data_IF_812544480966
#
_entry.id   IF_812544480966
#
_cell.length_a   1.000
_cell.length_b   1.000
_cell.length_c   1.000
_cell.angle_alpha   90.00
_cell.angle_beta   90.00
_cell.angle_gamma   90.00
#
_symmetry.space_group_name_H-M   'P 1'
#
loop_
_entity.id
_entity.type
_entity.pdbx_description
1 polymer ?
#
# COMPACT_ATOMS: atom_id res chain seq x y z
N UNK A 1 -4.44 28.36 -16.92
CA UNK A 1 -3.79 26.99 -16.96
C UNK A 1 -2.85 26.38 -18.15
N UNK A 2 -1.75 26.58 -17.99
CA UNK A 2 -0.76 25.74 -18.68
C UNK A 2 -0.66 24.04 -18.39
N UNK A 3 -0.64 23.60 -19.83
CA UNK A 3 -0.63 21.89 -19.85
C UNK A 3 0.77 22.01 -20.61
N UNK A 4 1.65 21.01 -20.16
CA UNK A 4 2.48 20.49 -20.84
C UNK A 4 2.58 18.62 -20.77
N UNK A 5 2.87 18.02 -22.00
CA UNK A 5 3.27 16.79 -22.72
C UNK A 5 4.47 16.26 -22.34
N UNK A 6 5.19 15.15 -22.46
CA UNK A 6 5.72 14.32 -22.64
C UNK A 6 5.46 13.07 -22.67
N UNK A 7 5.82 12.46 -23.72
CA UNK A 7 5.83 11.09 -23.94
C UNK A 7 7.29 10.72 -23.88
N UNK A 8 7.04 9.07 -23.34
CA UNK A 8 8.16 8.29 -23.29
C UNK A 8 7.80 6.98 -23.14
N UNK A 9 9.06 5.98 -23.51
CA UNK A 9 9.22 4.78 -24.73
C UNK A 9 8.11 3.46 -23.76
N UNK A 10 8.09 3.86 -22.57
CA UNK A 10 6.90 2.85 -22.07
C UNK A 10 5.49 3.56 -22.31
N UNK A 11 4.93 3.78 -23.36
CA UNK A 11 3.74 4.35 -23.25
C UNK A 11 3.70 5.30 -22.40
N UNK A 12 4.26 6.09 -21.92
CA UNK A 12 4.16 6.26 -20.54
C UNK A 12 3.91 8.07 -20.99
N UNK A 13 2.91 8.84 -20.24
CA UNK A 13 2.75 10.27 -20.69
C UNK A 13 3.09 10.57 -19.44
N UNK A 14 3.58 11.95 -19.51
CA UNK A 14 3.67 12.61 -18.39
C UNK A 14 3.27 14.54 -18.39
N UNK A 15 2.29 14.52 -17.23
CA UNK A 15 1.28 15.38 -17.89
C UNK A 15 1.21 16.76 -16.55
N UNK A 16 2.32 17.59 -17.20
CA UNK A 16 2.30 18.80 -15.90
C UNK A 16 1.43 19.91 -16.39
N UNK A 17 0.90 19.97 -15.18
CA UNK A 17 0.22 21.36 -15.41
C UNK A 17 0.33 22.50 -14.25
N UNK A 18 0.32 23.23 -14.35
CA UNK A 18 0.42 24.74 -14.28
C UNK A 18 -0.62 25.46 -13.97
N UNK A 19 -1.50 25.84 -12.43
CA UNK A 19 -2.63 26.36 -12.00
C UNK A 19 -2.45 27.98 -12.22
N UNK A 20 -3.89 28.45 -12.54
CA UNK A 20 -3.76 29.89 -12.42
C UNK A 20 -5.28 30.27 -12.02
N UNK A 21 -5.17 31.41 -11.63
CA UNK A 21 -6.92 32.12 -11.59
C UNK A 21 -7.18 33.00 -12.61
N UNK A 22 -8.40 33.73 -13.13
CA UNK A 22 -8.71 34.44 -14.35
C UNK A 22 -7.77 35.76 -13.81
N UNK A 23 -7.04 36.39 -12.63
CA UNK A 23 -6.66 37.43 -11.99
C UNK A 23 -5.36 37.00 -12.47
N UNK A 24 -4.53 36.11 -11.93
CA UNK A 24 -3.23 35.60 -11.85
C UNK A 24 -2.51 34.54 -12.92
N UNK A 25 -1.26 35.28 -13.44
CA UNK A 25 -0.44 33.72 -14.73
C UNK A 25 -0.46 32.54 -13.74
N UNK A 26 -0.64 31.75 -14.40
CA UNK A 26 -0.38 30.00 -14.09
C UNK A 26 1.08 30.13 -12.83
N UNK A 27 1.03 29.82 -11.89
CA UNK A 27 2.13 29.48 -11.22
C UNK A 27 3.00 28.07 -11.47
N UNK A 28 4.40 28.39 -12.04
CA UNK A 28 5.27 27.31 -12.82
C UNK A 28 5.92 26.24 -11.52
N UNK A 29 5.83 27.59 -10.55
CA UNK A 29 6.74 26.35 -9.06
C UNK A 29 5.64 25.62 -8.86
N UNK A 30 4.35 25.91 -8.52
CA UNK A 30 2.94 24.92 -7.77
C UNK A 30 2.70 24.57 -8.76
N UNK A 31 3.36 23.30 -9.21
CA UNK A 31 2.50 22.43 -10.43
C UNK A 31 1.98 21.08 -10.28
N UNK A 32 1.16 21.07 -10.69
CA UNK A 32 0.70 19.42 -10.80
C UNK A 32 1.13 18.34 -11.48
N UNK A 33 1.58 17.56 -11.50
CA UNK A 33 2.44 16.30 -12.13
C UNK A 33 1.22 15.15 -12.33
N UNK A 34 0.81 14.60 -13.83
CA UNK A 34 0.15 13.66 -14.03
C UNK A 34 0.86 12.79 -14.85
N UNK A 35 0.84 11.38 -14.51
CA UNK A 35 1.41 10.07 -15.10
C UNK A 35 0.50 8.75 -15.37
N UNK A 36 0.30 9.14 -16.52
CA UNK A 36 -0.67 7.98 -17.54
C UNK A 36 -0.31 7.32 -18.69
N UNK A 37 -0.84 6.16 -17.80
CA UNK A 37 -0.18 4.44 -19.27
C UNK A 37 -1.44 4.06 -19.73
N UNK A 38 -1.08 4.31 -21.19
CA UNK A 38 -1.73 4.20 -22.25
C UNK A 38 -2.42 2.80 -22.28
N UNK A 39 -1.73 1.79 -21.60
CA UNK A 39 -2.34 0.60 -21.37
C UNK A 39 -3.06 -0.28 -20.35
N UNK A 40 -3.36 0.88 -19.55
CA UNK A 40 -3.58 0.51 -17.66
C UNK A 40 -4.70 1.65 -17.66
N UNK A 41 -5.76 0.71 -16.70
CA UNK A 41 -6.83 1.72 -16.43
C UNK A 41 -6.21 2.98 -15.31
N UNK A 42 -4.95 2.73 -14.47
CA UNK A 42 -3.96 3.40 -13.21
C UNK A 42 -3.68 4.79 -14.36
N UNK A 43 -4.03 5.68 -13.02
CA UNK A 43 -3.16 7.44 -13.20
C UNK A 43 -2.46 7.49 -12.07
N UNK A 44 -1.28 8.19 -11.80
CA UNK A 44 -0.61 8.49 -10.63
C UNK A 44 -0.43 9.86 -10.38
N UNK A 45 -1.13 11.00 -9.62
CA UNK A 45 -1.12 12.41 -9.85
C UNK A 45 -0.16 12.51 -8.24
N UNK A 46 0.83 13.92 -8.89
CA UNK A 46 1.23 14.39 -7.42
C UNK A 46 0.37 14.53 -6.65
N UNK A 47 0.94 14.92 -5.08
CA UNK A 47 0.16 15.69 -4.18
C UNK A 47 0.49 17.16 -4.22
N UNK A 48 -0.79 17.87 -4.78
CA UNK A 48 -0.96 18.98 -5.27
C UNK A 48 -0.95 19.74 -3.86
N UNK A 49 -0.14 20.41 -3.93
CA UNK A 49 -0.66 21.86 -2.95
C UNK A 49 -1.83 22.57 -3.40
N UNK A 50 -2.56 22.83 -4.27
CA UNK A 50 -3.72 23.24 -4.43
C UNK A 50 -4.62 22.08 -4.84
N UNK A 51 -5.08 21.14 -3.31
CA UNK A 51 -5.91 20.21 -3.36
C UNK A 51 -7.58 20.78 -4.00
N UNK A 52 -7.51 21.91 -4.08
CA UNK A 52 -9.02 22.21 -4.60
C UNK A 52 -8.82 22.10 -6.35
N UNK A 53 -8.27 21.68 -6.74
CA UNK A 53 -7.95 21.78 -8.24
C UNK A 53 -7.84 20.07 -8.38
N UNK A 54 -7.93 19.44 -7.80
CA UNK A 54 -7.86 17.95 -8.04
C UNK A 54 -9.11 17.61 -8.58
N UNK A 55 -10.60 18.36 -8.46
CA UNK A 55 -11.26 17.46 -8.35
C UNK A 55 -11.95 17.68 -10.28
N UNK A 56 -11.02 19.05 -10.86
CA UNK A 56 -11.47 19.12 -11.94
C UNK A 56 -10.26 18.84 -12.56
N UNK A 57 -9.28 18.38 -12.25
CA UNK A 57 -7.81 17.71 -12.87
C UNK A 57 -8.50 16.47 -13.31
N UNK A 58 -9.22 15.77 -12.15
CA UNK A 58 -9.76 14.32 -12.21
C UNK A 58 -10.78 14.05 -13.09
N UNK A 59 -11.82 15.04 -13.47
CA UNK A 59 -13.26 14.95 -14.09
C UNK A 59 -12.32 15.50 -15.65
N UNK A 60 -11.14 16.47 -15.93
CA UNK A 60 -10.63 16.33 -17.33
C UNK A 60 -9.78 15.32 -17.79
N UNK A 61 -9.61 14.39 -16.75
CA UNK A 61 -8.74 12.94 -17.57
C UNK A 61 -9.68 12.51 -17.39
N UNK A 62 -10.79 12.10 -16.89
CA UNK A 62 -12.32 11.17 -17.36
C UNK A 62 -12.56 11.48 -18.56
N UNK A 63 -12.66 12.86 -18.85
CA UNK A 63 -13.42 13.15 -19.93
C UNK A 63 -12.39 12.95 -21.45
N UNK A 64 -11.06 13.07 -20.93
CA UNK A 64 -10.48 12.96 -22.04
C UNK A 64 -9.72 11.28 -22.61
N UNK A 65 -9.71 10.93 -21.29
CA UNK A 65 -9.82 9.25 -21.77
C UNK A 65 -10.80 8.06 -21.79
N UNK A 66 -12.18 8.57 -22.02
CA UNK A 66 -13.13 8.32 -22.20
C UNK A 66 -13.72 7.24 -21.27
N UNK A 67 -13.05 7.31 -19.84
CA UNK A 67 -13.30 6.58 -18.63
C UNK A 67 -14.94 7.22 -18.43
N UNK A 68 -15.81 6.31 -17.29
CA UNK A 68 -16.92 6.75 -16.30
C UNK A 68 -16.75 7.34 -15.38
N UNK A 69 -15.37 6.87 -14.58
CA UNK A 69 -15.03 7.22 -12.54
C UNK A 69 -14.09 6.95 -12.83
N UNK A 70 -13.42 7.82 -11.89
CA UNK A 70 -12.23 7.73 -11.10
C UNK A 70 -12.18 7.75 -9.42
N UNK A 71 -11.50 7.01 -9.23
CA UNK A 71 -11.19 6.57 -7.76
C UNK A 71 -9.51 6.56 -7.07
N UNK A 72 -9.84 7.18 -6.18
CA UNK A 72 -8.38 7.67 -5.38
C UNK A 72 -8.01 5.91 -4.63
N UNK A 73 -7.14 5.57 -4.61
CA UNK A 73 -6.61 4.33 -4.03
C UNK A 73 -5.90 4.55 -3.04
N UNK A 74 -6.50 3.77 -1.98
CA UNK A 74 -5.57 3.87 -0.78
C UNK A 74 -4.31 3.39 -0.51
N UNK A 75 -3.72 4.11 -1.50
CA UNK A 75 -2.15 4.27 -1.43
C UNK A 75 -1.67 4.94 -1.61
N UNK A 76 -0.23 5.28 -1.14
CA UNK A 76 0.82 6.71 -1.07
C UNK A 76 2.12 6.71 -1.15
N UNK A 77 3.04 6.83 -1.79
CA UNK A 77 4.27 6.74 -1.83
C UNK A 77 4.63 8.31 -2.36
N UNK A 78 6.23 8.56 -1.77
CA UNK A 78 7.01 9.48 -2.55
C UNK A 78 7.57 8.41 -4.17
N UNK A 79 7.86 7.30 -4.33
CA UNK A 79 8.45 6.54 -4.97
C UNK A 79 7.42 6.40 -6.30
N UNK A 80 6.98 6.53 -7.39
CA UNK A 80 6.28 6.63 -8.37
C UNK A 80 6.51 5.05 -8.85
N UNK A 81 7.72 4.49 -8.88
CA UNK A 81 8.26 3.50 -9.65
C UNK A 81 7.90 1.83 -8.43
N UNK A 82 7.94 2.60 -7.45
CA UNK A 82 7.48 1.51 -6.30
C UNK A 82 6.01 1.68 -6.53
N UNK A 83 4.94 2.36 -6.91
CA UNK A 83 3.88 2.65 -6.58
C UNK A 83 3.43 1.69 -7.96
N UNK A 84 3.83 1.98 -9.49
CA UNK A 84 3.59 1.41 -10.39
C UNK A 84 4.05 -0.60 -9.76
N UNK A 85 5.29 -0.75 -9.43
CA UNK A 85 5.70 -1.99 -9.11
C UNK A 85 4.48 -2.62 -8.02
N UNK A 86 3.76 -2.06 -7.32
CA UNK A 86 2.40 -2.31 -6.62
C UNK A 86 1.29 -2.72 -7.50
N UNK A 87 1.16 -1.66 -8.12
CA UNK A 87 -0.42 -1.48 -8.97
C UNK A 87 -0.46 -2.34 -9.78
N UNK A 88 1.11 -2.56 -10.42
CA UNK A 88 0.92 -3.72 -11.48
C UNK A 88 1.16 -4.78 -11.08
N UNK A 89 1.46 -4.99 -10.04
CA UNK A 89 1.59 -6.24 -9.55
C UNK A 89 3.12 -7.26 -10.07
N UNK A 90 3.76 -6.00 -10.75
CA UNK A 90 5.03 -6.95 -11.18
C UNK A 90 5.84 -7.42 -9.82
N UNK A 91 6.27 -6.77 -8.67
CA UNK A 91 6.73 -7.52 -7.46
C UNK A 91 6.26 -9.11 -7.32
N UNK A 92 4.66 -9.49 -7.22
CA UNK A 92 4.05 -10.64 -7.25
C UNK A 92 4.57 -11.73 -8.69
N UNK A 93 4.87 -10.85 -9.64
CA UNK A 93 5.61 -12.10 -10.42
C UNK A 93 7.04 -12.21 -10.27
N UNK A 94 7.86 -11.19 -9.97
CA UNK A 94 9.46 -11.45 -9.54
C UNK A 94 9.59 -12.10 -8.42
N UNK A 95 8.60 -12.21 -7.15
CA UNK A 95 8.61 -12.94 -5.91
C UNK A 95 8.56 -14.77 -6.46
N UNK A 96 7.92 -14.61 -7.65
CA UNK A 96 7.34 -16.32 -7.90
C UNK A 96 8.90 -17.35 -8.48
N UNK A 97 9.10 -16.15 -9.80
CA UNK A 97 10.78 -16.73 -10.18
C UNK A 97 11.69 -16.69 -9.41
N UNK A 98 11.64 -15.62 -8.27
CA UNK A 98 13.16 -15.68 -7.37
C UNK A 98 12.72 -16.87 -6.46
N UNK A 99 11.61 -17.56 -6.54
CA UNK A 99 11.09 -18.63 -5.52
C UNK A 99 11.83 -19.22 -6.15
N UNK A 100 11.63 -19.93 -7.12
CA UNK A 100 11.80 -21.15 -8.37
C UNK A 100 13.35 -20.72 -7.98
N UNK A 101 13.56 -20.00 -8.25
CA UNK A 101 15.63 -19.61 -8.82
C UNK A 101 15.89 -19.87 -7.15
N UNK A 102 15.52 -19.63 -6.18
CA UNK A 102 16.49 -19.99 -4.83
C UNK A 102 15.98 -21.55 -4.75
N UNK A 103 14.94 -22.26 -5.04
CA UNK A 103 14.98 -23.57 -4.15
C UNK A 103 15.40 -23.88 -5.04
N UNK A 104 15.75 -24.06 -6.57
CA UNK A 104 17.19 -24.59 -7.66
C UNK A 104 18.67 -24.34 -6.93
N UNK A 105 18.54 -23.54 -6.16
CA UNK A 105 20.07 -22.29 -5.79
C UNK A 105 20.41 -23.42 -4.32
N UNK A 106 19.22 -23.39 -3.46
CA UNK A 106 19.54 -23.74 -2.09
C UNK A 106 19.88 -24.88 -1.74
N UNK A 107 19.68 -25.97 -3.10
CA UNK A 107 19.87 -27.59 -3.27
C UNK A 107 21.76 -27.66 -3.45
N UNK A 108 22.63 -26.64 -4.02
CA UNK A 108 23.48 -26.18 -4.43
C UNK A 108 24.82 -25.77 -3.52
N UNK A 109 24.51 -25.33 -2.50
CA UNK A 109 25.08 -24.37 -2.30
C UNK A 109 24.93 -24.21 -0.66
N UNK A 110 25.47 -25.39 0.61
CA UNK A 110 25.13 -25.88 2.24
C UNK A 110 26.37 -25.12 2.35
N UNK A 111 26.85 -23.98 2.86
CA UNK A 111 27.94 -23.62 3.31
C UNK A 111 28.71 -24.24 4.55
N UNK A 112 29.90 -24.85 4.04
CA UNK A 112 30.72 -25.36 5.14
C UNK A 112 30.94 -24.43 6.70
N UNK A 113 30.02 -25.18 7.80
CA UNK A 113 29.89 -24.48 8.85
C UNK A 113 30.48 -25.07 9.79
N UNK A 114 32.09 -24.31 10.80
CA UNK A 114 32.55 -24.79 11.28
C UNK A 114 31.98 -25.54 12.84
N UNK A 115 32.19 -26.71 12.56
CA UNK A 115 31.95 -27.77 13.44
C UNK A 115 31.58 -27.22 15.19
N UNK A 116 32.73 -26.46 15.61
CA UNK A 116 32.93 -25.77 16.78
C UNK A 116 31.33 -24.87 17.04
N UNK A 117 31.14 -24.26 15.88
CA UNK A 117 29.96 -23.19 16.52
C UNK A 117 28.20 -23.64 16.45
N UNK A 118 28.48 -24.51 18.14
CA UNK A 118 26.93 -24.74 17.79
C UNK A 118 25.99 -23.38 18.04
N UNK A 119 25.07 -23.53 16.78
CA UNK A 119 23.92 -22.18 16.51
C UNK A 119 22.74 -23.04 17.42
N UNK A 120 22.32 -22.17 18.56
CA UNK A 120 21.39 -21.93 18.94
C UNK A 120 19.89 -21.74 18.69
N UNK A 121 19.33 -22.45 18.16
CA UNK A 121 17.64 -22.36 18.10
C UNK A 121 17.83 -22.40 16.60
N UNK A 122 18.83 -22.97 15.83
CA UNK A 122 19.12 -23.23 14.07
C UNK A 122 17.26 -23.62 13.70
N UNK A 123 17.36 -24.82 14.05
CA UNK A 123 15.71 -24.84 13.30
C UNK A 123 14.38 -23.91 13.31
N UNK A 124 14.49 -23.24 14.81
CA UNK A 124 13.68 -22.18 14.89
C UNK A 124 13.83 -20.55 13.81
N UNK A 125 15.21 -20.32 13.52
CA UNK A 125 15.69 -19.55 12.48
C UNK A 125 15.08 -20.21 11.68
N UNK A 126 15.83 -20.90 11.37
CA UNK A 126 15.23 -21.53 9.64
C UNK A 126 14.14 -21.71 9.68
N UNK A 127 13.07 -22.22 10.34
CA UNK A 127 11.82 -21.94 10.08
C UNK A 127 10.82 -20.21 10.44
N UNK A 128 11.71 -19.56 11.11
CA UNK A 128 11.17 -18.04 10.77
C UNK A 128 11.56 -17.55 9.18
N UNK A 129 12.98 -17.88 8.75
CA UNK A 129 13.20 -17.49 7.82
C UNK A 129 12.72 -18.16 6.60
N UNK A 130 12.16 -19.02 6.29
CA UNK A 130 11.58 -20.07 5.68
C UNK A 130 9.77 -18.96 5.29
N UNK A 131 8.96 -19.16 6.50
CA UNK A 131 8.18 -18.31 6.80
C UNK A 131 7.91 -17.07 6.27
N UNK A 132 9.19 -16.34 6.30
CA UNK A 132 8.99 -15.19 5.56
C UNK A 132 9.30 -14.53 4.55
N UNK A 133 10.25 -15.86 3.62
CA UNK A 133 10.49 -15.45 2.35
C UNK A 133 9.32 -16.17 1.42
N UNK A 134 8.64 -16.30 2.37
CA UNK A 134 7.08 -17.05 1.57
C UNK A 134 6.19 -15.73 1.44
N UNK A 135 6.53 -15.12 2.38
CA UNK A 135 5.32 -13.87 2.32
C UNK A 135 5.95 -13.02 1.55
N UNK A 136 6.84 -12.67 1.95
CA UNK A 136 7.92 -11.37 1.14
C UNK A 136 8.54 -11.72 -0.01
N UNK A 137 8.62 -12.74 -0.36
CA UNK A 137 9.81 -13.49 -1.37
C UNK A 137 11.09 -13.11 -0.69
N UNK A 138 11.80 -13.27 -1.54
CA UNK A 138 13.24 -13.11 -1.66
C UNK A 138 13.74 -12.16 -2.68
N UNK A 139 13.08 -11.53 -3.49
CA UNK A 139 13.86 -10.05 -4.29
C UNK A 139 13.49 -8.96 -3.38
N UNK A 140 14.18 -7.72 -4.40
CA UNK A 140 13.48 -6.07 -3.80
C UNK A 140 12.58 -6.20 -3.63
N UNK A 141 12.02 -5.27 -2.57
CA UNK A 141 10.64 -5.13 -1.93
C UNK A 141 10.48 -3.54 -2.17
N UNK A 142 9.08 -2.83 -2.98
CA UNK A 142 9.03 -1.92 -3.55
C UNK A 142 9.13 -1.09 -2.40
N UNK A 143 9.70 0.37 -2.42
CA UNK A 143 9.86 0.89 -1.39
C UNK A 143 8.69 1.82 -0.84
N UNK A 144 8.65 1.97 0.16
CA UNK A 144 6.90 2.28 0.85
C UNK A 144 7.75 2.79 2.11
N UNK A 145 7.13 4.12 2.27
CA UNK A 145 7.80 5.21 3.59
C UNK A 145 6.63 4.84 4.76
N UNK A 146 5.57 4.76 4.90
CA UNK A 146 4.49 4.28 5.97
C UNK A 146 3.68 3.67 5.38
N UNK A 147 2.99 2.97 6.71
CA UNK A 147 2.00 2.27 6.03
C UNK A 147 0.82 2.79 7.93
N UNK A 148 -0.41 3.03 8.02
CA UNK A 148 -1.36 3.61 8.58
C UNK A 148 -2.38 3.09 9.04
N UNK A 149 -3.30 2.55 9.95
CA UNK A 149 -4.21 1.74 10.13
C UNK A 149 -4.74 2.75 11.34
N UNK A 150 -6.23 2.88 10.70
CA UNK A 150 -7.70 3.35 11.68
C UNK A 150 -8.63 2.62 11.95
N UNK A 151 -8.75 2.49 13.62
CA UNK A 151 -9.36 1.72 13.60
C UNK A 151 -10.77 2.60 14.85
N UNK A 152 -11.81 2.01 14.08
CA UNK A 152 -13.12 2.74 14.45
C UNK A 152 -13.96 1.96 14.91
N UNK A 153 -14.51 1.13 16.08
CA UNK A 153 -15.57 0.54 16.59
C UNK A 153 -15.92 0.97 17.85
N UNK A 154 -17.26 0.26 18.00
CA UNK A 154 -18.13 0.12 19.18
C UNK A 154 -17.64 -0.41 20.29
N UNK A 155 -17.46 -0.14 21.48
CA UNK A 155 -17.60 -1.08 23.03
C UNK A 155 -18.69 -1.68 23.13
N UNK A 156 -18.56 -3.05 23.10
CA UNK A 156 -19.65 -4.20 23.48
C UNK A 156 -19.19 -4.51 25.08
N UNK A 157 -20.26 -3.73 25.36
CA UNK A 157 -20.59 -3.98 27.34
C UNK A 157 -21.52 -5.40 27.18
N UNK A 158 -21.06 -6.13 27.89
CA UNK A 158 -22.58 -6.82 28.22
C UNK A 158 -23.59 -6.62 28.51
N UNK A 159 -25.08 -6.38 27.90
CA UNK A 159 -26.68 -5.49 28.87
C UNK A 159 -26.52 -5.70 30.47
N UNK A 160 -25.96 -6.74 30.74
CA UNK A 160 -26.15 -6.88 32.29
C UNK A 160 -24.82 -5.61 33.06
N UNK A 161 -24.02 -5.43 32.34
CA UNK A 161 -23.31 -4.16 32.62
C UNK A 161 -23.07 -3.27 32.16
N UNK A 162 -24.01 -2.60 32.53
CA UNK A 162 -24.33 -1.06 32.81
C UNK A 162 -23.27 0.17 32.74
N UNK A 163 -22.20 -0.16 31.79
CA UNK A 163 -20.95 0.66 32.36
C UNK A 163 -20.78 1.68 31.39
N UNK A 164 -20.97 2.09 30.55
CA UNK A 164 -21.73 2.58 29.12
C UNK A 164 -22.73 2.77 28.45
N UNK A 165 -23.65 3.95 28.04
CA UNK A 165 -24.85 4.29 27.11
C UNK A 165 -24.08 5.44 25.90
N UNK A 166 -22.65 5.05 26.66
CA UNK A 166 -22.22 6.15 25.68
C UNK A 166 -22.00 5.84 23.78
N UNK A 167 -22.57 6.12 22.85
CA UNK A 167 -22.56 5.68 21.80
C UNK A 167 -21.56 6.07 20.71
N UNK A 168 -20.50 6.48 21.49
CA UNK A 168 -18.70 7.18 20.75
C UNK A 168 -17.73 6.11 20.40
N UNK A 169 -17.83 5.71 19.28
CA UNK A 169 -16.74 4.68 19.05
C UNK A 169 -15.31 4.96 19.38
N UNK A 170 -14.65 3.74 19.74
CA UNK A 170 -13.00 3.71 20.39
C UNK A 170 -12.47 4.29 18.80
N UNK A 171 -11.72 5.03 18.83
CA UNK A 171 -10.90 5.36 17.53
C UNK A 171 -9.37 5.21 18.21
N UNK A 172 -8.17 4.39 17.39
CA UNK A 172 -7.49 4.16 17.29
C UNK A 172 -6.64 4.28 15.95
N UNK A 173 -5.45 4.96 16.42
CA UNK A 173 -4.16 5.27 15.21
C UNK A 173 -2.92 4.83 14.97
N UNK A 174 -2.52 3.56 14.10
CA UNK A 174 -1.40 3.10 14.87
C UNK A 174 -0.70 3.67 12.93
N UNK A 175 0.75 4.44 13.01
CA UNK A 175 1.32 4.47 12.04
C UNK A 175 2.71 4.47 11.90
N UNK A 176 2.74 3.44 11.47
CA UNK A 176 4.58 2.96 11.01
C UNK A 176 5.39 3.54 9.57
N UNK A 177 6.28 3.60 10.05
CA UNK A 177 7.01 5.21 9.34
C UNK A 177 8.56 4.44 8.88
N UNK A 178 8.96 4.65 7.99
CA UNK A 178 10.46 3.81 7.83
C UNK A 178 10.79 4.12 6.46
N UNK A 179 12.22 4.20 5.56
CA UNK A 179 12.55 4.58 4.31
C UNK A 179 12.19 3.57 3.65
N UNK A 180 12.18 2.59 3.75
CA UNK A 180 11.74 0.95 3.42
C UNK A 180 11.29 -0.20 3.98
N UNK A 181 10.05 0.71 4.33
CA UNK A 181 8.62 -0.08 5.59
C UNK A 181 8.75 -1.72 5.52
N UNK A 182 8.52 -1.53 4.17
CA UNK A 182 8.39 -3.42 3.81
C UNK A 182 9.54 -4.34 4.06
N UNK A 183 10.64 -3.60 4.06
CA UNK A 183 12.15 -4.66 4.30
C UNK A 183 12.24 -4.19 5.96
N UNK A 184 11.87 -3.27 6.26
CA UNK A 184 11.91 -3.34 7.69
C UNK A 184 10.81 -4.45 8.41
N UNK A 185 9.69 -4.99 8.28
CA UNK A 185 9.12 -5.35 7.92
C UNK A 185 9.50 -6.79 8.15
N UNK A 186 9.65 -7.10 6.93
CA UNK A 186 10.70 -8.43 6.57
C UNK A 186 11.53 -8.59 7.91
N UNK A 187 12.56 -7.32 8.38
CA UNK A 187 13.50 -7.91 8.79
C UNK A 187 13.14 -7.94 10.49
N UNK A 188 11.42 -7.81 11.28
CA UNK A 188 11.48 -7.59 12.52
C UNK A 188 11.48 -9.18 12.92
N UNK A 189 10.79 -10.38 12.03
CA UNK A 189 10.69 -11.94 12.59
C UNK A 189 12.24 -12.29 12.70
N UNK A 190 12.84 -12.13 11.59
CA UNK A 190 14.35 -12.89 11.79
C UNK A 190 15.44 -11.74 12.99
N UNK A 191 14.88 -10.59 13.43
CA UNK A 191 15.86 -10.02 14.53
C UNK A 191 15.21 -10.33 15.52
N UNK A 192 14.56 -11.39 15.76
CA UNK A 192 13.75 -11.37 17.57
C UNK A 192 12.61 -10.84 17.85
N UNK A 193 12.29 -9.61 17.04
CA UNK A 193 11.82 -7.85 17.07
C UNK A 193 10.16 -8.73 17.32
N UNK A 194 9.66 -9.76 16.87
CA UNK A 194 8.40 -9.90 16.54
C UNK A 194 8.30 -11.85 16.12
N UNK A 195 7.13 -12.24 16.60
CA UNK A 195 6.70 -13.36 16.20
C UNK A 195 6.63 -13.96 14.63
N UNK A 196 6.93 -14.97 13.71
CA UNK A 196 6.06 -15.49 13.18
C UNK A 196 5.47 -16.50 13.10
N UNK A 197 4.63 -16.36 11.86
CA UNK A 197 4.25 -15.03 11.05
C UNK A 197 4.14 -14.02 11.35
N UNK A 198 4.35 -13.01 10.91
CA UNK A 198 3.44 -11.44 10.81
C UNK A 198 2.44 -11.38 10.84
N UNK A 199 1.57 -10.33 11.17
CA UNK A 199 0.02 -10.40 10.96
C UNK A 199 0.01 -10.08 9.56
N UNK A 200 -1.19 -10.18 9.18
CA UNK A 200 -1.75 -10.47 7.82
C UNK A 200 -1.93 -8.93 7.54
N UNK A 201 -2.20 -8.09 8.73
CA UNK A 201 -2.61 -6.76 7.81
C UNK A 201 -1.46 -5.59 7.59
N UNK A 202 -0.15 -6.52 8.13
CA UNK A 202 1.53 -6.03 7.98
C UNK A 202 1.78 -6.57 6.27
N UNK A 203 1.14 -7.79 6.02
CA UNK A 203 2.22 -8.50 4.77
C UNK A 203 1.08 -8.23 3.56
N UNK A 204 -0.20 -7.93 3.84
CA UNK A 204 -1.11 -7.89 2.66
C UNK A 204 -1.02 -6.39 1.99
N UNK A 205 -0.18 -5.33 2.16
CA UNK A 205 -0.14 -4.39 1.36
C UNK A 205 0.29 -4.49 0.11
N UNK A 206 1.53 -4.82 -0.07
CA UNK A 206 1.83 -4.76 -1.48
C UNK A 206 0.33 -5.80 -2.32
N UNK A 207 -0.03 -6.77 -1.60
CA UNK A 207 -0.52 -7.98 -2.48
C UNK A 207 -2.67 -6.94 -2.59
N UNK A 208 -3.10 -5.94 -1.66
CA UNK A 208 -3.96 -5.52 -1.75
C UNK A 208 -3.68 -4.23 -2.33
N UNK A 209 -2.56 -3.39 -2.41
CA UNK A 209 -1.94 -2.26 -3.36
C UNK A 209 -2.41 -1.31 -2.39
N UNK A 210 -2.78 -1.31 -1.34
CA UNK A 210 -3.09 -0.06 0.37
C UNK A 210 -1.86 0.05 1.75
N UNK A 211 -1.95 1.32 1.76
CA UNK A 211 -1.14 1.94 2.49
C UNK A 211 -1.87 2.59 3.93
N UNK A 212 -3.19 2.79 3.43
CA UNK A 212 -3.98 3.10 4.31
C UNK A 212 -4.92 2.39 4.70
N UNK A 213 -5.35 2.07 6.32
CA UNK A 213 -6.20 0.83 6.02
C UNK A 213 -7.42 1.61 7.27
N UNK A 214 -8.97 1.12 6.76
CA UNK A 214 -9.89 1.82 8.03
C UNK A 214 -10.51 0.51 8.38
N UNK A 215 -10.28 0.40 9.18
CA UNK A 215 -11.13 -0.84 10.46
C UNK A 215 -12.46 -0.02 10.78
N UNK A 216 -13.25 -0.88 10.52
CA UNK A 216 -14.62 -0.57 11.17
C UNK A 216 -15.43 -1.98 11.46
N UNK A 217 -16.33 -1.50 12.23
CA UNK A 217 -17.19 -2.76 12.52
C UNK A 217 -17.70 -2.79 11.37
N UNK A 218 -18.40 -4.21 11.25
CA UNK A 218 -19.70 -4.66 9.87
C UNK A 218 -20.93 -4.65 10.80
N UNK A 219 -21.22 -3.35 9.79
CA UNK A 219 -22.68 -3.14 10.34
C UNK A 219 -23.51 -4.41 9.82
N UNK A 220 -23.90 -4.93 10.88
CA UNK A 220 -25.62 -5.96 11.04
C UNK A 220 -26.46 -5.28 9.82
N UNK A 221 -26.25 -5.69 9.02
CA UNK A 221 -27.62 -5.81 8.63
C UNK A 221 -28.87 -5.56 8.92
N UNK A 222 -29.67 -4.85 9.98
CA UNK A 222 -30.94 -5.26 10.51
C UNK A 222 -32.00 -5.26 9.52
N UNK A 223 -32.46 -6.47 9.20
CA UNK A 223 -33.56 -7.03 8.38
C UNK A 223 -34.52 -6.31 9.01
N UNK A 224 -35.06 -4.98 9.12
CA UNK A 224 -35.72 -3.76 9.40
C UNK A 224 -37.25 -4.44 8.08
N UNK A 225 -38.38 -4.87 8.79
CA UNK A 225 -39.07 -5.08 8.72
C UNK A 225 -40.04 -4.64 7.47
N UNK A 226 -40.17 -5.15 6.07
CA UNK A 226 -40.95 -4.40 5.37
C UNK A 226 -42.45 -4.80 6.20
N UNK A 227 -43.22 -4.16 6.73
CA UNK A 227 -44.70 -3.85 6.71
C UNK A 227 -45.01 -2.86 5.90
N UNK A 228 -45.42 -3.36 4.69
CA UNK A 228 -46.41 -2.39 4.02
C UNK A 228 -48.10 -2.24 4.36
N UNK A 229 -48.57 -1.48 4.69
CA UNK A 229 -50.22 -0.91 3.77
C UNK A 229 -49.87 -1.03 2.29
#
# INVERSE_FOLDING_TARGET
VTINFREYEDNEIWIRVAWGTPDTKPNQYKTSYVVYHSQTPYVFISASTLRSNLPLLCQALIFASNYHDIREMELRSHCLNSLKDIVFKRYSQLTKLSFCFFLFSSQLLSPASDLRIIQENRSEKERKQRLNQEVFGDGPLPKLEFAQYKLETMFKSDPKMSVSDEKEPFRCLVKFSSPHLLESLRSLAPAGMADAPLSPLLTCIPQKARNYFKIRDKKSISTGSFISP
#
